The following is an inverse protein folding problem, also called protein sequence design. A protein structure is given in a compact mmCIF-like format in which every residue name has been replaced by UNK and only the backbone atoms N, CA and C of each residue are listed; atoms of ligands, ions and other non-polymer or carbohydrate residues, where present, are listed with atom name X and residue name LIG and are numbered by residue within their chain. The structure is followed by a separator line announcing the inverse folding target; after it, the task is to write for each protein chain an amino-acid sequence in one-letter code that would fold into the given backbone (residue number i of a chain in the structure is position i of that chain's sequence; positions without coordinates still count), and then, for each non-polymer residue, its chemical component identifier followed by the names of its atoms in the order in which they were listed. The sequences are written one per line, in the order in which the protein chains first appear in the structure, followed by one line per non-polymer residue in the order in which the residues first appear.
data_IF_263132210275
#
_entry.id   IF_263132210275
#
_cell.length_a   1.000
_cell.length_b   1.000
_cell.length_c   1.000
_cell.angle_alpha   90.00
_cell.angle_beta   90.00
_cell.angle_gamma   90.00
#
_symmetry.space_group_name_H-M   'P 1'
#
loop_
_entity.id
_entity.type
_entity.pdbx_description
1 polymer ?
#
# COMPACT_ATOMS: atom_id res chain seq x y z
N UNK A 1 10.01 -7.49 0.74
CA UNK A 1 9.49 -8.07 1.04
C UNK A 1 8.24 -7.64 1.52
N UNK A 2 6.45 -8.62 1.57
CA UNK A 2 5.88 -8.04 2.91
C UNK A 2 5.24 -5.90 2.54
N UNK A 3 5.18 -5.93 1.35
CA UNK A 3 4.70 -4.71 1.38
C UNK A 3 3.58 -4.26 1.26
N UNK A 4 2.77 -3.36 1.66
CA UNK A 4 1.34 -3.02 2.02
C UNK A 4 0.63 -2.50 0.65
N UNK A 5 -0.18 -2.33 0.79
CA UNK A 5 -1.18 -1.64 -0.30
C UNK A 5 -0.63 0.09 -0.66
N UNK A 6 -0.55 0.61 0.90
CA UNK A 6 -0.09 1.94 1.14
C UNK A 6 0.93 1.87 0.50
N UNK A 7 2.19 1.44 0.81
CA UNK A 7 3.63 1.41 0.45
C UNK A 7 3.36 1.50 -1.31
N UNK A 8 2.55 0.78 -1.56
CA UNK A 8 2.74 0.70 -3.32
C UNK A 8 2.20 1.76 -3.39
N UNK A 9 1.11 2.41 -3.42
CA UNK A 9 0.77 3.86 -3.26
C UNK A 9 1.72 4.96 -3.50
N UNK A 10 2.63 4.73 -2.27
CA UNK A 10 3.68 5.71 -2.14
C UNK A 10 5.10 5.42 -3.05
N UNK A 11 5.20 4.28 -3.47
CA UNK A 11 5.67 3.56 -4.62
C UNK A 11 5.51 4.43 -5.89
N UNK A 12 3.78 4.36 -6.04
CA UNK A 12 3.94 5.01 -7.43
C UNK A 12 4.06 6.53 -7.37
N UNK A 13 3.98 7.35 -5.97
CA UNK A 13 3.96 8.50 -5.99
C UNK A 13 5.89 8.72 -6.36
N UNK A 14 6.61 8.00 -5.98
CA UNK A 14 7.99 7.87 -6.23
C UNK A 14 8.23 7.97 -7.88
N UNK A 15 8.06 6.76 -8.44
CA UNK A 15 7.31 6.20 -9.89
C UNK A 15 7.11 8.07 -10.62
N UNK A 16 6.27 8.60 -10.38
CA UNK A 16 5.93 10.13 -11.03
C UNK A 16 7.32 10.90 -10.31
N UNK A 17 7.66 10.77 -9.40
CA UNK A 17 8.49 12.31 -9.33
C UNK A 17 10.12 11.65 -9.91
N UNK A 18 9.96 10.73 -9.82
CA UNK A 18 11.70 10.14 -9.77
C UNK A 18 11.87 9.22 -11.97
N UNK A 19 10.37 9.30 -12.06
CA UNK A 19 10.55 9.10 -13.39
C UNK A 19 9.73 9.91 -14.48
N UNK A 20 8.19 10.60 -13.65
CA UNK A 20 7.77 11.27 -14.84
C UNK A 20 8.16 12.70 -15.29
N UNK A 21 8.90 13.18 -14.40
CA UNK A 21 9.76 15.16 -14.49
C UNK A 21 10.54 14.83 -15.59
N UNK A 22 10.95 16.09 -16.09
CA UNK A 22 11.71 16.34 -16.91
C UNK A 22 13.10 16.06 -16.64
N UNK A 23 13.35 15.48 -16.22
CA UNK A 23 14.89 14.01 -15.40
C UNK A 23 14.17 13.11 -14.63
N UNK A 24 15.16 12.23 -15.34
CA UNK A 24 14.63 10.75 -14.87
C UNK A 24 15.89 10.57 -14.27
N UNK A 25 15.58 10.17 -12.89
CA UNK A 25 16.44 9.26 -11.98
C UNK A 25 16.95 7.79 -12.20
N UNK A 26 18.56 7.59 -12.97
CA UNK A 26 18.56 6.40 -13.33
C UNK A 26 18.80 5.81 -12.61
N UNK A 27 19.51 6.02 -11.45
CA UNK A 27 19.83 5.31 -10.22
C UNK A 27 18.13 4.16 -9.01
N UNK A 28 17.36 5.33 -9.45
CA UNK A 28 16.09 4.95 -9.17
C UNK A 28 15.32 4.09 -10.37
N UNK A 29 15.49 4.46 -11.72
CA UNK A 29 14.85 3.48 -12.68
C UNK A 29 15.58 2.14 -12.85
N UNK A 30 17.18 1.82 -12.60
CA UNK A 30 17.10 0.50 -12.81
C UNK A 30 17.05 0.01 -11.68
N UNK A 31 17.09 0.31 -10.23
CA UNK A 31 16.43 -0.43 -9.50
C UNK A 31 14.97 -0.91 -9.45
N UNK A 32 14.36 -0.03 -9.50
CA UNK A 32 12.68 0.35 -9.55
C UNK A 32 12.20 -1.08 -10.84
N UNK A 33 13.14 -1.14 -11.54
CA UNK A 33 12.82 -2.20 -13.03
C UNK A 33 13.23 -3.57 -12.54
N UNK A 34 14.51 -3.43 -11.86
CA UNK A 34 14.90 -4.66 -11.48
C UNK A 34 14.24 -5.71 -9.82
N UNK A 35 13.60 -4.81 -9.49
CA UNK A 35 12.51 -4.56 -7.92
C UNK A 35 11.66 -5.99 -8.04
N UNK A 36 11.58 -7.13 -7.75
CA UNK A 36 10.48 -8.14 -7.21
C UNK A 36 9.54 -7.32 -6.01
N UNK A 37 8.30 -7.08 -6.23
CA UNK A 37 7.58 -6.52 -5.47
C UNK A 37 6.50 -8.22 -4.83
N UNK A 38 7.12 -8.37 -3.78
CA UNK A 38 5.72 -9.05 -3.10
C UNK A 38 5.20 -8.48 -1.83
N UNK A 39 3.61 -8.12 -2.47
CA UNK A 39 2.70 -7.65 -1.38
C UNK A 39 2.21 -8.24 -0.83
N UNK A 40 1.66 -7.99 0.52
CA UNK A 40 0.59 -9.15 1.81
C UNK A 40 0.25 -7.83 2.20
N UNK A 41 -1.41 -8.41 2.20
CA UNK A 41 -2.94 -7.60 2.44
C UNK A 41 -2.60 -7.11 4.11
N UNK A 42 -3.19 -5.77 4.72
CA UNK A 42 -3.52 -5.55 5.70
C UNK A 42 -4.61 -6.17 6.05
N UNK A 43 -4.88 -7.12 6.70
CA UNK A 43 -5.57 -7.66 7.57
C UNK A 43 -6.26 -7.11 9.01
N UNK A 44 -5.03 -6.50 9.64
CA UNK A 44 -4.68 -5.95 10.67
C UNK A 44 -4.16 -4.39 10.68
N UNK A 45 -4.90 -3.54 10.25
CA UNK A 45 -4.45 -2.17 10.56
C UNK A 45 -4.78 -1.56 11.73
N UNK A 46 -3.55 -0.95 11.87
CA UNK A 46 -3.56 -0.12 13.64
C UNK A 46 -4.38 1.36 13.51
N UNK A 47 -5.14 1.34 15.03
CA UNK A 47 -5.55 2.50 15.31
C UNK A 47 -5.56 3.97 14.72
N UNK A 48 -4.63 4.20 13.84
CA UNK A 48 -4.21 5.24 13.36
C UNK A 48 -4.27 5.43 11.96
N UNK A 49 -4.04 4.03 11.20
CA UNK A 49 -4.14 4.01 10.21
C UNK A 49 -5.55 4.69 9.16
N UNK A 50 -5.12 5.01 7.89
CA UNK A 50 -6.12 5.93 7.30
C UNK A 50 -6.22 5.47 5.53
N UNK A 51 -5.48 4.28 5.28
CA UNK A 51 -5.22 4.17 3.53
C UNK A 51 -6.69 3.55 3.15
N UNK A 52 -7.73 3.30 3.76
CA UNK A 52 -9.39 2.92 3.36
C UNK A 52 -9.88 4.23 3.00
N UNK A 53 -9.68 5.34 3.41
CA UNK A 53 -10.24 6.84 3.54
C UNK A 53 -9.67 7.18 1.96
N UNK A 54 -7.89 6.88 1.86
CA UNK A 54 -7.32 7.54 0.99
C UNK A 54 -7.41 6.71 -0.17
N UNK A 55 -8.08 5.34 -0.45
CA UNK A 55 -7.79 4.74 -1.66
C UNK A 55 -7.25 3.84 -1.95
N UNK A 56 -6.17 3.87 -0.79
CA UNK A 56 -4.71 3.13 -0.97
C UNK A 56 -4.89 1.85 -0.44
N UNK A 57 -5.67 1.16 0.22
CA UNK A 57 -5.51 0.15 0.94
C UNK A 57 -7.17 0.31 1.69
N UNK A 58 -7.26 -1.24 2.59
CA UNK A 58 -6.11 -1.91 2.45
C UNK A 58 -5.80 -2.97 1.60
N UNK A 59 -6.17 -3.39 0.65
CA UNK A 59 -6.41 -4.27 0.08
C UNK A 59 -5.70 -3.91 -1.69
N UNK A 60 -4.24 -4.33 -1.70
CA UNK A 60 -3.48 -4.07 -2.56
C UNK A 60 -3.72 -4.58 -4.18
N UNK A 61 -4.28 -3.59 -4.99
CA UNK A 61 -5.01 -4.03 -6.15
C UNK A 61 -3.91 -3.95 -7.71
N UNK A 62 -2.90 -3.09 -7.87
CA UNK A 62 -1.55 -3.31 -8.44
C UNK A 62 -0.40 -3.03 -7.85
N UNK A 63 0.85 -3.02 -9.31
CA UNK A 63 1.91 -2.66 -8.54
C UNK A 63 2.44 -3.38 -7.82
N UNK A 64 2.40 -4.54 -7.74
CA UNK A 64 3.06 -5.89 -7.12
C UNK A 64 3.47 -7.24 -8.47
N UNK A 65 3.82 -8.03 -7.86
CA UNK A 65 4.28 -9.18 -8.74
C UNK A 65 3.55 -10.36 -7.99
N UNK A 66 3.51 -10.23 -6.82
CA UNK A 66 2.49 -11.51 -6.04
C UNK A 66 2.10 -10.64 -4.67
N UNK A 67 1.03 -10.78 -4.43
CA UNK A 67 -0.03 -10.58 -3.54
C UNK A 67 -0.66 -11.63 -2.15
N UNK A 68 0.07 -11.61 -1.46
CA UNK A 68 -0.82 -12.47 -0.51
C UNK A 68 -1.14 -12.08 0.65
N UNK A 69 -2.67 -13.01 1.16
CA UNK A 69 -3.63 -12.53 2.21
C UNK A 69 -3.59 -13.87 3.44
N UNK A 70 -2.76 -13.73 4.05
CA UNK A 70 -2.64 -15.05 4.90
C UNK A 70 -4.57 -15.07 5.70
N UNK A 71 -4.83 -16.07 5.58
CA UNK A 71 -5.72 -16.58 6.39
C UNK A 71 -5.72 -17.35 7.73
N UNK A 72 -5.78 -17.41 9.21
CA UNK A 72 -5.46 -17.84 10.15
C UNK A 72 -6.77 -18.04 10.75
N UNK A 73 -7.61 -19.38 11.02
CA UNK A 73 -8.59 -19.63 11.63
C UNK A 73 -8.10 -21.13 11.96
N UNK A 74 -9.45 -20.94 12.94
CA UNK A 74 -9.69 -22.29 14.03
C UNK A 74 -9.25 -23.39 13.50
N UNK A 75 -8.01 -24.25 13.46
CA UNK A 75 -7.69 -25.31 12.18
C UNK A 75 -7.18 -25.51 11.08
N UNK A 76 -7.19 -24.04 10.55
CA UNK A 76 -6.66 -23.53 9.18
C UNK A 76 -5.70 -22.57 9.41
N UNK A 77 -5.08 -22.88 8.70
CA UNK A 77 -3.81 -21.71 8.30
C UNK A 77 -3.16 -21.58 6.90
N UNK A 78 -3.72 -21.18 6.21
CA UNK A 78 -3.44 -21.16 4.78
C UNK A 78 -3.36 -19.56 4.35
N UNK A 79 -2.24 -19.03 2.67
CA UNK A 79 -1.69 -18.47 2.10
C UNK A 79 -2.84 -18.06 0.68
N UNK A 80 -3.45 -17.38 0.40
CA UNK A 80 -4.22 -17.07 -0.92
C UNK A 80 -3.16 -15.76 -1.55
N UNK A 81 -2.69 -16.86 -2.83
CA UNK A 81 -1.65 -15.51 -3.43
C UNK A 81 -2.60 -15.39 -4.71
N UNK A 82 -2.12 -13.61 -4.89
CA UNK A 82 -2.63 -13.25 -6.31
C UNK A 82 -1.15 -13.18 -7.20
N UNK A 83 -1.25 -13.58 -8.54
CA UNK A 83 -0.40 -12.93 -9.43
C UNK A 83 -0.70 -11.70 -10.09
N UNK A 84 0.49 -10.40 -9.47
CA UNK A 84 0.39 -9.40 -10.32
C UNK A 84 0.75 -8.81 -11.56
N UNK A 85 1.46 -9.79 -11.99
CA UNK A 85 2.82 -9.61 -13.18
C UNK A 85 3.41 -11.17 -13.84
N UNK A 86 3.77 -11.14 -14.98
CA UNK A 86 4.21 -12.45 -15.52
C UNK A 86 5.21 -13.03 -14.78
N UNK A 87 6.29 -12.00 -14.12
CA UNK A 87 7.16 -12.85 -13.12
C UNK A 87 6.71 -13.43 -11.97
N UNK A 88 5.85 -12.76 -11.54
CA UNK A 88 4.87 -13.41 -10.52
C UNK A 88 4.14 -14.99 -10.62
N UNK A 89 3.54 -14.84 -11.81
CA UNK A 89 3.12 -15.93 -12.75
C UNK A 89 4.45 -16.89 -12.60
N UNK A 90 5.49 -16.98 -13.37
CA UNK A 90 6.43 -18.05 -13.84
C UNK A 90 7.10 -18.31 -11.88
N UNK A 91 7.03 -17.21 -11.18
CA UNK A 91 7.08 -17.39 -9.20
C UNK A 91 6.16 -18.86 -8.82
N UNK A 92 4.82 -18.34 -8.98
CA UNK A 92 3.97 -19.13 -9.37
C UNK A 92 4.11 -20.79 -9.24
N UNK A 93 4.64 -21.12 -10.92
CA UNK A 93 4.39 -22.24 -11.33
C UNK A 93 5.41 -22.88 -10.87
N UNK A 94 6.94 -22.57 -10.16
CA UNK A 94 7.51 -23.27 -9.29
C UNK A 94 7.70 -23.55 -7.76
N UNK A 95 6.36 -23.38 -7.68
CA UNK A 95 5.79 -23.55 -5.91
C UNK A 95 4.62 -24.45 -6.02
N UNK A 96 4.87 -25.23 -5.06
CA UNK A 96 3.58 -26.16 -4.82
C UNK A 96 2.20 -25.53 -4.21
N UNK A 97 1.12 -25.32 -5.69
CA UNK A 97 -0.04 -24.50 -4.53
C UNK A 97 -1.22 -25.19 -5.47
N UNK A 98 -2.30 -24.90 -5.04
CA UNK A 98 -3.95 -25.36 -5.81
C UNK A 98 -4.70 -23.74 -5.86
N UNK A 99 -5.49 -23.94 -6.72
CA UNK A 99 -6.73 -23.12 -7.06
C UNK A 99 -7.29 -22.70 -5.80
N UNK A 100 -7.35 -21.44 -5.75
CA UNK A 100 -8.22 -20.87 -4.33
C UNK A 100 -9.39 -21.36 -4.26
N UNK A 101 -10.18 -21.86 -3.43
CA UNK A 101 -11.66 -21.79 -3.28
C UNK A 101 -12.78 -20.75 -3.50
N UNK A 102 -13.70 -20.92 -3.83
CA UNK A 102 -14.72 -19.96 -3.59
C UNK A 102 -14.90 -19.05 -2.44
N UNK A 103 -14.71 -20.03 -1.38
CA UNK A 103 -14.28 -19.61 0.29
C UNK A 103 -13.40 -18.81 0.56
N UNK A 104 -12.33 -19.13 -0.21
CA UNK A 104 -11.20 -18.46 -0.11
C UNK A 104 -11.36 -17.05 -0.24
N UNK A 105 -11.66 -16.69 -1.81
CA UNK A 105 -11.59 -15.45 -2.20
C UNK A 105 -12.93 -14.85 -1.49
N UNK A 106 -14.08 -15.46 -1.30
CA UNK A 106 -15.20 -14.26 0.05
C UNK A 106 -14.27 -14.07 1.06
N UNK A 107 -13.65 -15.13 1.33
CA UNK A 107 -12.23 -15.07 3.09
C UNK A 107 -11.94 -13.88 2.52
N UNK A 108 -11.14 -13.60 1.80
CA UNK A 108 -9.85 -12.54 1.89
C UNK A 108 -10.69 -11.60 1.56
N UNK A 109 -12.13 -11.13 0.53
CA UNK A 109 -12.72 -9.73 0.87
C UNK A 109 -13.65 -9.58 1.81
N UNK A 110 -13.93 -10.55 2.92
CA UNK A 110 -14.33 -10.33 4.00
C UNK A 110 -13.60 -9.70 4.92
N UNK A 111 -12.13 -10.06 4.83
CA UNK A 111 -10.98 -9.69 5.74
C UNK A 111 -10.77 -8.05 5.26
N UNK A 112 -10.68 -8.08 3.78
CA UNK A 112 -10.24 -6.48 3.52
C UNK A 112 -11.20 -5.50 3.63
N UNK A 113 -12.36 -5.75 3.93
CA UNK A 113 -13.66 -5.04 4.36
C UNK A 113 -13.48 -4.96 5.83
N UNK A 114 -13.03 -6.05 6.77
CA UNK A 114 -13.56 -5.82 8.26
C UNK A 114 -11.59 -5.00 8.70
N UNK A 115 -10.34 -5.31 7.73
CA UNK A 115 -9.89 -4.79 7.77
C UNK A 115 -10.54 -2.74 7.70
N UNK A 116 -10.38 -2.63 6.74
CA UNK A 116 -11.25 -0.67 6.43
C UNK A 116 -11.76 -0.63 7.55
N UNK A 117 -12.97 -1.17 8.09
CA UNK A 117 -13.66 -0.92 9.42
C UNK A 117 -13.07 -0.42 10.35
N UNK A 118 -12.10 -1.17 10.58
CA UNK A 118 -10.70 -1.29 12.08
C UNK A 118 -9.99 0.29 11.66
N UNK A 119 -9.72 1.29 10.86
CA UNK A 119 -8.89 2.05 10.46
C UNK A 119 -10.11 2.99 11.65
N UNK A 120 -9.22 3.81 12.63
CA UNK A 120 -9.53 5.02 13.73
C UNK A 120 -9.41 6.09 13.20
N UNK A 121 -8.72 6.48 12.00
CA UNK A 121 -8.76 7.69 11.12
C UNK A 121 -9.78 7.66 9.87
N UNK A 122 -10.08 8.83 9.22
CA UNK A 122 -9.99 9.19 8.10
C UNK A 122 -10.29 10.60 7.49
N UNK A 123 -9.09 10.33 6.42
CA UNK A 123 -8.74 12.14 5.62
C UNK A 123 -9.63 12.07 4.71
N UNK A 124 -10.25 13.13 4.44
CA UNK A 124 -11.00 14.00 3.56
C UNK A 124 -10.04 15.21 2.12
N UNK A 125 -9.82 14.35 1.33
CA UNK A 125 -8.54 14.84 0.20
C UNK A 125 -9.52 15.80 -0.49
N UNK A 126 -10.86 15.51 -0.45
CA UNK A 126 -11.33 16.88 -1.19
C UNK A 126 -11.23 18.23 -0.83
N UNK A 127 -10.74 18.95 -2.06
CA UNK A 127 -10.16 20.40 -1.31
C UNK A 127 -8.74 20.61 -1.06
N UNK A 128 -8.08 19.76 -0.51
CA UNK A 128 -7.15 19.80 0.47
C UNK A 128 -5.96 19.79 -0.35
N UNK A 129 -5.68 19.55 -1.62
CA UNK A 129 -4.67 20.45 -2.49
C UNK A 129 -5.23 21.73 -2.74
N UNK A 130 -5.89 22.75 -3.01
CA UNK A 130 -6.20 23.89 -3.27
C UNK A 130 -5.73 24.41 -1.42
N UNK A 131 -6.35 23.71 -0.36
CA UNK A 131 -6.35 24.76 1.04
C UNK A 131 -4.79 24.80 1.07
N UNK A 132 -4.27 23.48 0.82
CA UNK A 132 -2.47 23.93 1.32
C UNK A 132 -2.23 24.65 0.16
N UNK A 133 -1.96 24.39 -1.04
CA UNK A 133 -1.54 25.90 -1.93
C UNK A 133 -1.56 26.99 -1.78
N UNK A 134 -3.13 27.11 -1.31
CA UNK A 134 -3.61 29.02 -1.10
C UNK A 134 -3.01 29.07 0.26
N UNK A 135 -2.74 28.51 0.88
CA UNK A 135 -2.51 29.25 2.60
C UNK A 135 -0.94 28.44 3.01
N UNK A 136 0.17 29.08 2.30
CA UNK A 136 1.83 28.80 2.76
C UNK A 136 2.20 29.60 3.91
N UNK A 137 1.80 30.55 4.08
CA UNK A 137 2.25 31.38 5.55
C UNK A 137 0.85 31.25 6.71
N UNK A 138 0.34 30.00 6.40
CA UNK A 138 -0.84 30.12 7.34
C UNK A 138 -0.37 29.85 8.75
N UNK A 139 -0.73 30.46 9.99
CA UNK A 139 0.00 30.66 11.61
C UNK A 139 -0.06 29.02 11.98
N UNK A 140 -0.57 28.04 11.58
CA UNK A 140 -0.94 26.20 11.66
C UNK A 140 0.70 26.02 11.18
N UNK A 141 1.43 26.77 10.34
CA UNK A 141 2.19 26.05 10.24
C UNK A 141 3.44 26.26 10.86
N UNK A 142 3.96 27.46 11.69
CA UNK A 142 4.68 27.38 12.94
C UNK A 142 4.13 26.81 13.89
N UNK A 143 3.37 26.89 14.61
CA UNK A 143 2.56 25.75 15.44
C UNK A 143 2.62 24.42 15.52
N UNK A 144 3.21 23.95 13.71
CA UNK A 144 3.47 22.22 13.66
C UNK A 144 5.11 22.22 13.93
N UNK A 145 5.96 23.55 13.23
CA UNK A 145 7.39 23.28 13.48
C UNK A 145 7.83 23.72 14.81
N UNK A 146 6.97 24.53 16.06
CA UNK A 146 7.62 24.12 16.89
C UNK A 146 7.42 22.78 17.73
N UNK A 147 6.30 22.11 17.86
CA UNK A 147 6.47 20.62 18.38
C UNK A 147 7.75 19.81 17.52
N UNK A 148 8.48 20.10 16.83
CA UNK A 148 9.46 18.80 16.18
C UNK A 148 10.51 19.40 17.29
N UNK A 149 10.79 17.99 17.87
CA UNK A 149 11.98 17.53 18.95
C UNK A 149 13.38 16.67 17.99
N UNK A 150 12.92 16.48 16.66
CA UNK A 150 13.89 15.99 15.59
C UNK A 150 14.24 16.27 14.94
N UNK A 151 13.72 17.16 14.06
CA UNK A 151 14.33 17.60 12.44
C UNK A 151 14.37 19.87 12.55
N UNK A 152 14.66 19.73 13.85
CA UNK A 152 15.11 21.20 13.63
C UNK A 152 16.47 21.44 13.97
N UNK A 153 17.38 20.64 13.21
CA UNK A 153 18.52 21.35 13.19
C UNK A 153 19.50 19.95 12.33
#
# INVERSE_FOLDING_TARGET
MGVRSCELAAIRIHDKVFLGGSYTDTSYKLRRANALIIAVNCIQPGGTCFCASMGTGPEAKSGFDLCLTEILEKGRHCFVIESGSRQGEEILKEISHHPASKDDCARVKALMEEAGNKMGRQMEPQGLKAALLGNPEHPQWEQIAQRCLSCAN
#
